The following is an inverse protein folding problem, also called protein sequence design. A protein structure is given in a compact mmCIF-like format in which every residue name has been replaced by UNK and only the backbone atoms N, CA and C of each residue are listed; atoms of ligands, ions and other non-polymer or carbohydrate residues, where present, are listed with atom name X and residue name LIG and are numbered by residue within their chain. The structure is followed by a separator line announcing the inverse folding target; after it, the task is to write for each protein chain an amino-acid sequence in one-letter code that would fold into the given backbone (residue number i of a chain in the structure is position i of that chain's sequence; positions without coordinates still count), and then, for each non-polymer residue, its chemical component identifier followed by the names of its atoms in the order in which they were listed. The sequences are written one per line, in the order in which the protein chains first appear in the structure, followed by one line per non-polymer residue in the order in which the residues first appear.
data_IF_318622941714
#
_entry.id   IF_318622941714
#
_cell.length_a   1.000
_cell.length_b   1.000
_cell.length_c   1.000
_cell.angle_alpha   90.00
_cell.angle_beta   90.00
_cell.angle_gamma   90.00
#
_symmetry.space_group_name_H-M   'P 1'
#
loop_
_entity.id
_entity.type
_entity.pdbx_description
1 polymer ?
#
# COMPACT_ATOMS: atom_id res chain seq x y z
N UNK A 1 2.67 -12.96 -4.12
CA UNK A 1 2.25 -11.25 -3.50
C UNK A 1 1.06 -10.91 -4.31
N UNK A 2 1.06 -10.05 -5.53
CA UNK A 2 0.43 -9.86 -5.86
C UNK A 2 0.43 -10.22 -7.10
N UNK A 3 -1.43 -10.63 -7.84
CA UNK A 3 -1.17 -11.37 -9.50
C UNK A 3 -1.83 -10.33 -9.96
N UNK A 4 -2.23 -9.21 -9.25
CA UNK A 4 -2.83 -7.91 -10.28
C UNK A 4 -3.58 -6.67 -9.61
N UNK A 5 -3.12 -5.57 -10.14
CA UNK A 5 -3.93 -4.73 -9.56
C UNK A 5 -4.70 -3.89 -11.23
N UNK A 6 -5.70 -3.44 -11.11
CA UNK A 6 -6.76 -2.57 -12.11
C UNK A 6 -7.46 -1.35 -11.59
N UNK A 7 -6.88 -0.44 -11.63
CA UNK A 7 -8.13 0.64 -11.80
C UNK A 7 -9.06 0.20 -12.68
N UNK A 8 -10.37 0.14 -11.82
CA UNK A 8 -11.57 -0.23 -12.11
C UNK A 8 -12.28 1.42 -12.47
N UNK A 9 -12.17 2.19 -11.93
CA UNK A 9 -12.79 3.68 -12.23
C UNK A 9 -12.39 4.87 -11.57
N UNK A 10 -11.92 5.71 -12.46
CA UNK A 10 -11.20 6.99 -11.67
C UNK A 10 -12.41 8.19 -11.39
N UNK A 11 -12.29 7.88 -10.01
CA UNK A 11 -13.70 8.93 -9.50
C UNK A 11 -13.60 10.58 -9.14
N UNK A 12 -12.17 10.65 -9.13
CA UNK A 12 -11.28 12.01 -9.46
C UNK A 12 -9.98 12.16 -10.20
N UNK A 13 -9.34 13.24 -10.20
CA UNK A 13 -7.93 12.72 -10.84
C UNK A 13 -7.07 12.14 -9.42
N UNK A 14 -7.55 12.35 -8.31
CA UNK A 14 -6.94 11.60 -7.05
C UNK A 14 -7.30 10.75 -6.18
N UNK A 15 -8.70 10.33 -7.04
CA UNK A 15 -8.97 9.09 -6.20
C UNK A 15 -9.72 7.92 -6.93
N UNK A 16 -9.21 7.06 -7.26
CA UNK A 16 -9.07 5.60 -7.48
C UNK A 16 -9.80 4.55 -7.13
N UNK A 17 -11.07 3.90 -7.71
CA UNK A 17 -11.56 2.44 -7.61
C UNK A 17 -10.31 1.74 -8.44
N UNK A 18 -9.65 0.89 -7.18
CA UNK A 18 -8.65 -0.56 -7.54
C UNK A 18 -9.47 -1.60 -6.74
N UNK A 19 -8.95 -2.61 -7.84
CA UNK A 19 -9.58 -3.81 -7.51
C UNK A 19 -7.91 -4.59 -7.45
N UNK A 20 -7.51 -5.25 -6.55
CA UNK A 20 -6.15 -5.98 -6.38
C UNK A 20 -6.81 -7.27 -5.78
N UNK A 21 -6.20 -8.09 -7.00
CA UNK A 21 -6.15 -9.64 -6.26
C UNK A 21 -4.96 -10.48 -5.65
N UNK A 22 -4.38 -11.12 -5.04
CA UNK A 22 -3.13 -11.53 -4.87
C UNK A 22 -3.24 -13.16 -4.97
N UNK A 23 -1.99 -13.52 -4.99
CA UNK A 23 -2.39 -15.30 -5.45
C UNK A 23 -2.22 -16.10 -4.31
N UNK A 24 -2.87 -16.89 -4.61
CA UNK A 24 -3.11 -17.90 -3.45
C UNK A 24 -1.79 -18.51 -2.74
N UNK A 25 -1.81 -18.19 -1.29
CA UNK A 25 -0.73 -18.59 -0.20
C UNK A 25 -0.79 -20.45 -0.85
N UNK A 26 -1.66 -21.26 -1.11
CA UNK A 26 -1.55 -22.97 -0.77
C UNK A 26 -2.34 -22.84 -2.14
N UNK A 27 -2.22 -24.11 -2.81
CA UNK A 27 -3.07 -24.49 -3.97
C UNK A 27 -4.70 -25.26 -3.65
N UNK A 28 -4.83 -25.08 -2.87
CA UNK A 28 -6.25 -25.52 -2.47
C UNK A 28 -6.90 -24.26 -1.35
N UNK A 29 -6.65 -23.02 -1.64
CA UNK A 29 -7.48 -22.07 -0.69
C UNK A 29 -7.11 -21.42 -2.04
N UNK A 30 -8.65 -20.12 -2.01
CA UNK A 30 -9.30 -19.06 -3.01
C UNK A 30 -8.04 -18.01 -2.55
N UNK A 31 -7.63 -17.45 -4.15
CA UNK A 31 -7.00 -16.54 -3.94
C UNK A 31 -7.89 -14.99 -3.01
N UNK A 32 -6.98 -14.12 -2.07
CA UNK A 32 -8.13 -12.99 -1.91
C UNK A 32 -7.99 -11.65 -2.75
N UNK A 33 -9.25 -10.76 -2.74
CA UNK A 33 -9.08 -9.98 -3.57
C UNK A 33 -9.73 -8.88 -2.69
N UNK A 34 -9.57 -7.96 -3.15
CA UNK A 34 -9.71 -6.21 -2.49
C UNK A 34 -10.57 -5.39 -3.46
N UNK A 35 -11.30 -4.70 -3.35
CA UNK A 35 -11.96 -3.70 -3.77
C UNK A 35 -11.66 -2.18 -3.08
N UNK A 36 -10.88 -1.43 -3.35
CA UNK A 36 -9.98 -0.24 -3.13
C UNK A 36 -10.57 1.02 -3.10
N UNK A 37 -11.10 1.81 -2.19
CA UNK A 37 -10.70 3.14 -2.68
C UNK A 37 -8.91 3.43 -2.74
N UNK A 38 -8.51 4.17 -3.38
CA UNK A 38 -6.96 4.56 -3.57
C UNK A 38 -7.46 6.57 -3.82
N UNK A 39 -6.77 6.87 -2.51
CA UNK A 39 -6.62 8.05 -2.35
C UNK A 39 -5.20 8.67 -2.51
N UNK A 40 -5.04 9.88 -3.15
CA UNK A 40 -3.78 10.55 -3.48
C UNK A 40 -3.78 12.07 -2.99
N UNK A 41 -2.96 12.41 -1.74
CA UNK A 41 -3.09 13.59 -1.20
C UNK A 41 -1.15 14.17 -1.48
N UNK A 42 -1.04 14.97 -3.01
CA UNK A 42 -0.24 15.36 -2.73
C UNK A 42 0.21 16.74 -2.46
N UNK A 43 1.71 16.73 -1.92
CA UNK A 43 1.89 18.25 -1.11
C UNK A 43 0.93 18.88 -0.01
N UNK A 44 0.90 17.76 0.80
CA UNK A 44 0.51 18.22 1.97
C UNK A 44 1.67 18.36 3.36
N UNK A 45 1.15 19.83 3.93
CA UNK A 45 2.35 20.48 4.71
C UNK A 45 1.67 20.19 5.95
N UNK A 46 2.52 19.68 6.47
CA UNK A 46 2.55 18.99 8.51
C UNK A 46 3.75 19.62 9.38
N UNK A 47 4.06 20.24 9.84
CA UNK A 47 4.95 20.59 11.00
C UNK A 47 5.90 20.81 10.59
N UNK A 48 5.95 21.98 9.13
CA UNK A 48 6.84 22.08 8.23
C UNK A 48 7.29 21.23 7.36
N UNK A 49 7.02 19.55 7.59
CA UNK A 49 7.10 18.85 6.45
C UNK A 49 6.29 19.22 4.94
N UNK A 50 6.56 18.83 3.82
CA UNK A 50 5.69 18.50 2.47
C UNK A 50 5.72 17.07 2.53
N UNK A 51 4.24 16.45 2.95
CA UNK A 51 3.87 15.19 2.43
C UNK A 51 3.23 15.26 1.66
N UNK A 52 3.63 13.72 0.87
CA UNK A 52 2.51 12.90 0.39
C UNK A 52 1.94 11.29 0.80
N UNK A 53 0.28 11.23 0.74
CA UNK A 53 -0.18 10.30 0.79
C UNK A 53 -0.97 9.67 -0.05
N UNK A 54 -0.63 8.60 0.30
CA UNK A 54 -2.01 7.56 -0.62
C UNK A 54 -2.71 6.70 0.70
N UNK A 55 -3.57 7.11 0.79
CA UNK A 55 -4.74 6.21 1.50
C UNK A 55 -5.38 5.03 0.95
N UNK A 56 -5.54 3.63 1.40
CA UNK A 56 -6.58 2.76 0.21
C UNK A 56 -7.61 1.79 1.92
N UNK A 57 -8.58 2.25 1.34
CA UNK A 57 -9.75 1.23 2.40
C UNK A 57 -10.79 0.98 1.50
N UNK A 58 -11.36 -0.51 2.24
CA UNK A 58 -12.25 -1.07 1.40
C UNK A 58 -13.21 -0.39 1.17
N UNK A 59 -14.10 -0.77 -0.26
CA UNK A 59 -15.74 -0.09 -0.31
C UNK A 59 -16.02 -1.12 -0.81
N UNK A 60 -17.86 -1.27 -0.85
CA UNK A 60 -18.68 -1.98 -1.54
C UNK A 60 -19.17 -1.20 -2.64
N UNK A 61 -18.48 -1.80 -3.79
CA UNK A 61 -19.08 -1.36 -5.37
C UNK A 61 -19.78 -2.17 -6.16
N UNK A 62 -21.11 -1.83 -6.76
CA UNK A 62 -21.90 -2.60 -6.75
C UNK A 62 -21.61 -3.16 -8.52
N UNK A 63 -20.62 -3.01 -9.51
CA UNK A 63 -20.37 -3.19 -10.51
C UNK A 63 -19.34 -4.08 -10.02
N UNK A 64 -18.74 -4.52 -9.28
CA UNK A 64 -17.82 -5.22 -8.76
C UNK A 64 -18.23 -6.24 -7.48
N UNK A 65 -18.91 -6.95 -7.66
CA UNK A 65 -19.39 -7.96 -6.38
C UNK A 65 -18.29 -9.11 -5.81
N UNK A 66 -18.41 -10.01 -4.98
CA UNK A 66 -17.45 -10.75 -4.75
C UNK A 66 -17.66 -11.76 -5.87
N UNK A 67 -16.89 -12.13 -6.00
CA UNK A 67 -16.66 -13.65 -7.48
C UNK A 67 -16.50 -15.12 -6.53
N UNK A 68 -17.16 -15.90 -6.98
CA UNK A 68 -16.62 -17.64 -6.47
C UNK A 68 -15.43 -17.84 -6.63
N UNK A 69 -14.34 -17.32 -7.69
CA UNK A 69 -13.07 -17.17 -7.59
C UNK A 69 -12.29 -16.42 -6.77
N UNK A 70 -12.62 -15.50 -5.61
CA UNK A 70 -12.01 -15.12 -4.73
C UNK A 70 -12.68 -15.19 -3.41
N UNK A 71 -12.06 -14.69 -2.21
CA UNK A 71 -12.06 -14.85 -0.75
C UNK A 71 -12.16 -13.32 -0.50
N UNK A 72 -13.61 -12.72 -1.22
CA UNK A 72 -13.16 -10.94 -0.71
C UNK A 72 -12.74 -10.71 0.82
N UNK A 73 -11.98 -10.25 0.88
CA UNK A 73 -10.80 -9.57 2.27
C UNK A 73 -11.34 -8.04 2.33
N UNK A 74 -10.99 -7.55 3.13
CA UNK A 74 -10.86 -5.81 3.82
C UNK A 74 -9.99 -5.11 4.79
N UNK A 75 -9.55 -4.38 4.42
CA UNK A 75 -8.75 -3.46 4.85
C UNK A 75 -9.58 -2.19 5.54
N UNK A 76 -9.27 -2.32 6.61
CA UNK A 76 -9.90 -0.73 7.22
C UNK A 76 -9.64 0.51 6.86
N UNK A 77 -7.93 0.28 6.88
CA UNK A 77 -7.10 1.65 6.30
C UNK A 77 -5.97 1.06 6.59
N UNK A 78 -5.35 1.49 5.24
CA UNK A 78 -4.10 1.69 4.97
C UNK A 78 -3.52 2.53 4.02
N UNK A 79 -1.90 2.59 3.71
CA UNK A 79 -1.67 3.32 3.05
C UNK A 79 0.08 3.82 2.47
N UNK A 80 0.67 4.91 2.32
CA UNK A 80 1.82 5.34 2.39
C UNK A 80 1.67 6.62 2.99
N UNK A 81 2.62 7.41 3.61
CA UNK A 81 2.86 8.30 3.77
C UNK A 81 4.20 8.66 3.50
N UNK A 82 5.07 9.86 2.82
CA UNK A 82 5.90 10.20 2.03
C UNK A 82 6.35 11.67 2.33
N UNK A 83 7.34 11.32 3.14
CA UNK A 83 8.23 12.90 3.97
C UNK A 83 9.74 13.26 3.23
N UNK A 84 9.25 13.97 2.67
CA UNK A 84 10.89 14.71 2.41
C UNK A 84 11.39 15.12 3.41
N UNK A 85 13.08 14.10 3.35
CA UNK A 85 13.89 14.40 4.17
C UNK A 85 14.47 15.76 4.06
N UNK A 86 14.62 16.83 4.72
CA UNK A 86 16.03 18.06 4.42
C UNK A 86 17.11 17.34 4.58
N UNK A 87 17.91 17.83 3.55
CA UNK A 87 19.68 17.13 3.74
C UNK A 87 19.95 17.40 5.70
N UNK A 88 20.51 16.53 6.04
CA UNK A 88 20.66 16.73 7.13
C UNK A 88 22.17 18.07 7.35
N UNK A 89 22.62 18.87 8.35
CA UNK A 89 23.17 19.56 8.49
C UNK A 89 24.83 19.18 8.50
N UNK A 90 25.00 17.67 8.61
CA UNK A 90 26.13 16.68 8.35
C UNK A 90 25.98 16.57 7.02
N UNK A 91 26.60 17.38 5.72
CA UNK A 91 27.57 16.76 4.78
C UNK A 91 26.93 16.14 3.60
N UNK A 92 25.22 15.91 3.46
CA UNK A 92 24.66 15.55 2.49
C UNK A 92 24.76 16.82 1.40
N UNK A 93 25.19 16.26 0.10
CA UNK A 93 25.35 16.91 -0.85
C UNK A 93 23.89 17.26 -1.39
N UNK A 94 23.35 18.86 -1.57
CA UNK A 94 22.02 19.42 -2.28
C UNK A 94 21.81 18.80 -3.14
N UNK A 95 22.37 18.09 -4.05
CA UNK A 95 21.88 16.63 -4.79
C UNK A 95 21.01 15.78 -4.38
N UNK A 96 21.66 15.03 -3.03
CA UNK A 96 20.90 13.95 -2.57
C UNK A 96 19.67 14.21 -1.96
N UNK A 97 18.47 14.02 -2.75
CA UNK A 97 17.06 14.24 -2.22
C UNK A 97 16.78 13.18 -0.99
N UNK A 98 16.60 12.66 0.17
CA UNK A 98 16.31 11.90 0.76
C UNK A 98 14.66 11.78 1.04
N UNK A 99 13.80 10.70 1.41
CA UNK A 99 12.47 10.65 1.26
C UNK A 99 12.00 9.28 2.25
N UNK A 100 11.99 9.60 3.79
CA UNK A 100 10.85 8.79 4.38
C UNK A 100 9.43 8.30 3.87
N UNK A 101 9.07 7.08 3.61
CA UNK A 101 8.19 6.38 3.26
C UNK A 101 7.77 5.27 4.64
N UNK A 102 6.85 5.62 5.07
CA UNK A 102 5.91 4.95 6.04
C UNK A 102 4.58 4.76 5.50
N UNK A 103 4.84 3.01 5.98
CA UNK A 103 3.71 2.22 5.61
C UNK A 103 2.58 2.24 6.50
N UNK A 104 1.31 2.36 6.59
CA UNK A 104 0.25 2.07 7.47
C UNK A 104 -0.57 1.21 7.25
N UNK A 105 -1.19 0.23 8.26
CA UNK A 105 -1.95 -1.15 7.99
C UNK A 105 -2.50 -1.29 8.56
N UNK A 106 -3.67 -0.72 8.73
CA UNK A 106 -4.76 -0.87 9.96
C UNK A 106 -5.58 -2.16 9.64
N UNK A 107 -5.18 -3.40 10.12
CA UNK A 107 -5.51 -4.59 9.55
C UNK A 107 -7.04 -4.91 10.74
N UNK A 108 -8.12 -5.54 9.81
CA UNK A 108 -8.92 -6.44 10.11
C UNK A 108 -9.09 -7.71 10.59
N UNK A 109 -9.63 -8.29 11.80
CA UNK A 109 -9.71 -9.86 11.84
C UNK A 109 -9.52 -10.61 10.65
N UNK A 110 -9.55 -10.56 9.53
CA UNK A 110 -9.51 -11.21 8.54
C UNK A 110 -8.16 -11.49 7.86
N UNK A 111 -7.35 -10.77 8.13
CA UNK A 111 -6.51 -10.60 7.74
C UNK A 111 -4.99 -10.76 9.17
N UNK A 112 -5.42 -11.12 9.93
CA UNK A 112 -4.86 -11.30 11.19
C UNK A 112 -4.09 -12.55 10.93
N UNK A 113 -4.55 -13.79 10.40
CA UNK A 113 -4.00 -14.83 10.62
C UNK A 113 -2.58 -14.74 9.63
N UNK A 114 -2.31 -14.05 8.46
CA UNK A 114 -1.78 -13.82 7.56
C UNK A 114 -0.48 -12.78 8.19
N UNK A 115 -0.92 -11.62 9.17
CA UNK A 115 -0.45 -11.05 9.72
C UNK A 115 0.95 -11.40 10.83
N UNK A 116 -0.09 -12.67 11.47
CA UNK A 116 0.72 -13.01 12.84
C UNK A 116 2.08 -13.86 12.71
N UNK A 117 2.79 -14.11 11.54
CA UNK A 117 3.92 -14.54 10.98
C UNK A 117 4.90 -13.51 10.69
N UNK A 118 4.22 -11.78 10.54
CA UNK A 118 5.32 -11.19 10.46
C UNK A 118 5.61 -10.55 11.82
N UNK A 119 4.26 -10.74 12.43
CA UNK A 119 4.50 -10.31 13.94
C UNK A 119 5.33 -11.20 15.05
N UNK A 120 5.08 -12.50 14.50
CA UNK A 120 6.11 -13.28 15.45
C UNK A 120 7.41 -13.51 14.53
N UNK A 121 7.86 -12.53 13.60
CA UNK A 121 9.13 -12.85 13.10
C UNK A 121 9.53 -13.80 12.24
N UNK A 122 8.72 -15.03 11.77
CA UNK A 122 8.62 -15.76 10.99
C UNK A 122 8.48 -15.87 9.61
N UNK A 123 8.27 -14.68 8.73
CA UNK A 123 8.35 -14.16 7.61
C UNK A 123 8.74 -12.72 7.69
N UNK A 124 9.48 -12.79 6.71
CA UNK A 124 10.10 -11.35 5.86
C UNK A 124 9.51 -10.40 4.64
N UNK A 125 7.98 -10.92 4.62
CA UNK A 125 7.26 -10.46 3.65
C UNK A 125 6.95 -8.73 3.77
N UNK A 126 7.07 -7.97 5.09
CA UNK A 126 6.85 -6.80 4.99
C UNK A 126 8.30 -6.40 4.65
N UNK A 127 9.25 -6.28 5.24
CA UNK A 127 10.76 -6.16 4.83
C UNK A 127 11.49 -6.56 3.03
N UNK A 128 10.95 -7.55 2.58
CA UNK A 128 11.09 -7.99 0.99
C UNK A 128 10.34 -6.97 0.16
N UNK A 129 8.54 -5.94 0.72
CA UNK A 129 7.88 -5.28 0.24
C UNK A 129 8.66 -4.05 0.30
N UNK A 130 9.61 -3.76 1.32
CA UNK A 130 9.94 -2.49 1.67
C UNK A 130 11.37 -2.18 0.66
N UNK A 131 12.32 -3.50 0.86
CA UNK A 131 12.95 -3.11 -0.23
C UNK A 131 12.93 -3.26 -1.40
N UNK A 132 12.04 -3.85 -1.92
CA UNK A 132 11.46 -3.74 -3.30
C UNK A 132 11.17 -2.76 -3.67
N UNK A 133 10.33 -1.58 -2.64
CA UNK A 133 9.49 -0.62 -3.08
C UNK A 133 10.79 0.73 -3.53
N UNK A 134 12.09 0.49 -1.83
CA UNK A 134 12.83 1.82 -2.05
C UNK A 134 13.58 1.32 -3.52
N UNK A 135 13.86 -0.02 -3.94
CA UNK A 135 14.60 -0.41 -5.08
C UNK A 135 14.16 0.79 -6.48
N UNK A 136 12.87 0.13 -6.17
CA UNK A 136 11.97 1.23 -7.38
C UNK A 136 11.91 2.42 -7.99
N UNK A 137 11.41 2.81 -5.81
CA UNK A 137 11.72 4.29 -6.28
C UNK A 137 13.02 5.24 -6.58
N UNK A 138 14.18 3.97 -6.11
CA UNK A 138 15.60 4.73 -6.77
C UNK A 138 15.98 4.73 -7.74
N UNK A 139 15.70 4.08 -8.62
CA UNK A 139 15.59 3.70 -10.19
C UNK A 139 14.80 4.58 -10.97
N UNK A 140 13.13 4.83 -10.20
CA UNK A 140 12.02 5.84 -10.77
C UNK A 140 13.24 7.64 -11.27
N UNK A 141 14.12 8.09 -10.33
CA UNK A 141 14.65 9.29 -10.33
C UNK A 141 15.80 9.75 -11.74
#
# INVERSE_FOLDING_TARGET
MCKHIRVVRDITPDNHLIHLAMKSPQPDKRPKDFVLLASERPRMEYDGYQLNAVAYRSVLYKDLPELDSYDRSHVISSGYILRDCPPDDEGESEDQMSCEVTYIHQVGSSVMPFMAEEFLGTSDLIQKLFSSLCNYLSQST
#
